data_IF_901857507137
#
_entry.id   IF_901857507137
#
_cell.length_a   1.000
_cell.length_b   1.000
_cell.length_c   1.000
_cell.angle_alpha   90.00
_cell.angle_beta   90.00
_cell.angle_gamma   90.00
#
_symmetry.space_group_name_H-M   'P 1'
#
loop_
_entity.id
_entity.type
_entity.pdbx_description
1 polymer ?
#
# COMPACT_ATOMS: atom_id res chain seq x y z
N UNK A 1 3.00 -13.66 3.58
CA UNK A 1 1.60 -14.16 3.67
C UNK A 1 0.84 -13.45 4.58
N UNK A 2 1.01 -12.81 5.10
CA UNK A 2 -0.44 -11.43 5.81
C UNK A 2 -1.18 -11.47 4.19
N UNK A 3 -1.17 -11.49 2.84
CA UNK A 3 -2.00 -10.88 1.99
C UNK A 3 -2.80 -12.06 1.88
N UNK A 4 -2.58 -13.16 2.01
CA UNK A 4 -3.68 -14.22 2.25
C UNK A 4 -4.48 -14.28 2.99
N UNK A 5 -4.57 -13.98 4.46
CA UNK A 5 -5.54 -14.11 5.40
C UNK A 5 -6.50 -12.77 4.90
N UNK A 6 -6.20 -11.88 4.74
CA UNK A 6 -7.05 -10.45 4.15
C UNK A 6 -7.51 -10.42 3.25
N UNK A 7 -6.75 -11.08 2.16
CA UNK A 7 -7.37 -10.81 0.59
C UNK A 7 -7.29 -11.95 0.01
N UNK A 8 -7.00 -12.94 0.72
CA UNK A 8 -6.97 -14.42 -0.56
C UNK A 8 -5.81 -13.78 -1.48
N UNK A 9 -6.37 -15.02 -2.37
CA UNK A 9 -5.71 -15.36 -4.08
C UNK A 9 -5.65 -14.39 -5.17
N UNK A 10 -5.23 -13.47 -5.70
CA UNK A 10 -5.55 -12.93 -7.00
C UNK A 10 -5.61 -13.90 -8.28
N UNK A 11 -6.48 -14.08 -8.96
CA UNK A 11 -6.68 -14.77 -10.27
C UNK A 11 -5.59 -13.81 -11.47
N UNK A 12 -5.04 -14.92 -12.64
CA UNK A 12 -4.62 -14.35 -13.34
C UNK A 12 -2.92 -13.31 -13.15
N UNK A 13 -2.48 -13.96 -11.96
CA UNK A 13 -1.32 -13.25 -11.52
C UNK A 13 -0.17 -14.07 -11.18
N UNK A 14 1.18 -13.95 -10.86
CA UNK A 14 1.98 -15.24 -10.80
C UNK A 14 1.86 -14.94 -8.78
N UNK A 15 1.85 -15.44 -8.31
CA UNK A 15 1.90 -15.74 -7.10
C UNK A 15 2.90 -15.70 -6.15
N UNK A 16 3.35 -14.85 -5.78
CA UNK A 16 4.82 -14.61 -4.98
C UNK A 16 5.10 -14.51 -3.26
N UNK A 17 3.69 -14.98 -2.49
CA UNK A 17 3.16 -14.93 -1.36
C UNK A 17 4.36 -15.78 -0.78
N UNK A 18 4.37 -15.99 0.41
CA UNK A 18 5.28 -17.08 1.05
C UNK A 18 6.99 -16.54 1.24
N UNK A 19 7.19 -17.84 2.06
CA UNK A 19 8.82 -17.44 2.51
C UNK A 19 9.78 -16.92 1.56
N UNK A 20 9.96 -16.33 0.97
CA UNK A 20 11.42 -15.91 0.32
C UNK A 20 12.24 -14.76 1.16
N UNK A 21 13.70 -15.25 0.72
CA UNK A 21 14.43 -14.36 1.35
C UNK A 21 14.63 -12.79 0.70
N UNK A 22 14.92 -12.03 1.13
CA UNK A 22 15.22 -10.49 0.82
C UNK A 22 15.98 -10.66 -0.41
N UNK A 23 16.79 -11.18 -0.75
CA UNK A 23 17.38 -11.08 -1.63
C UNK A 23 16.79 -11.48 -3.15
N UNK A 24 15.88 -12.68 -2.67
CA UNK A 24 14.73 -13.04 -4.16
C UNK A 24 13.73 -12.12 -3.83
N UNK A 25 12.97 -11.42 -3.17
CA UNK A 25 12.48 -10.20 -3.23
C UNK A 25 13.19 -8.84 -4.05
N UNK A 26 14.42 -8.32 -3.66
CA UNK A 26 14.81 -7.56 -4.54
C UNK A 26 14.93 -7.68 -6.15
N UNK A 27 15.51 -9.54 -6.62
CA UNK A 27 15.60 -9.59 -7.52
C UNK A 27 14.42 -9.81 -8.29
N UNK A 28 13.04 -9.93 -8.06
CA UNK A 28 11.66 -10.12 -8.36
C UNK A 28 11.15 -8.65 -8.96
N UNK A 29 11.44 -7.87 -8.13
CA UNK A 29 11.41 -6.14 -8.27
C UNK A 29 12.22 -5.55 -9.28
N UNK A 30 13.82 -5.75 -9.30
CA UNK A 30 14.20 -5.10 -10.12
C UNK A 30 13.79 -5.85 -11.50
N UNK A 31 13.15 -6.65 -11.67
CA UNK A 31 12.80 -6.99 -12.68
C UNK A 31 11.17 -6.65 -13.06
N UNK A 32 11.28 -6.36 -12.18
CA UNK A 32 9.56 -6.07 -12.75
C UNK A 32 9.62 -4.33 -13.10
N UNK A 33 8.50 -3.98 -13.57
CA UNK A 33 8.16 -2.11 -14.16
C UNK A 33 8.23 -1.68 -13.19
N UNK A 34 7.41 -1.65 -12.02
CA UNK A 34 7.10 -0.96 -10.91
C UNK A 34 5.97 -1.49 -10.02
N UNK A 35 6.30 -0.95 -8.91
CA UNK A 35 5.88 -1.83 -7.82
C UNK A 35 4.09 -0.97 -7.51
N UNK A 36 3.21 -1.67 -7.40
CA UNK A 36 1.95 -1.16 -6.32
C UNK A 36 1.54 -1.50 -5.25
N UNK A 37 1.62 -0.77 -4.37
CA UNK A 37 1.25 -1.37 -2.38
C UNK A 37 1.15 -0.30 -1.24
N UNK A 38 0.99 -0.69 -0.39
CA UNK A 38 0.70 -0.08 0.82
C UNK A 38 2.32 0.33 1.22
N UNK A 39 2.15 1.45 2.15
CA UNK A 39 3.86 1.76 2.98
C UNK A 39 4.31 0.55 3.91
N UNK A 40 4.69 -0.62 3.50
CA UNK A 40 5.04 -1.84 3.87
C UNK A 40 6.87 -1.59 4.00
N UNK A 41 7.43 -2.66 4.56
CA UNK A 41 8.99 -3.24 4.28
C UNK A 41 9.28 -3.48 2.77
N UNK A 42 8.34 -4.29 1.82
CA UNK A 42 8.42 -4.38 0.66
C UNK A 42 8.34 -2.98 -0.19
N UNK A 43 7.66 -1.94 -0.29
CA UNK A 43 7.92 -0.62 -0.12
C UNK A 43 8.91 0.01 -0.39
N UNK A 44 9.06 -0.10 0.80
CA UNK A 44 10.47 0.92 1.08
C UNK A 44 11.89 0.09 0.68
N UNK A 45 11.68 -1.45 0.42
CA UNK A 45 12.69 -2.10 -0.35
C UNK A 45 12.95 -1.63 -2.01
N UNK A 46 11.62 -1.62 -2.33
CA UNK A 46 11.80 -1.37 -3.97
C UNK A 46 11.67 0.14 -4.29
N UNK A 47 11.35 1.39 -3.31
CA UNK A 47 12.61 2.21 -3.06
C UNK A 47 13.65 2.46 -3.21
N UNK A 48 14.40 1.82 -2.35
CA UNK A 48 15.43 1.53 -1.94
C UNK A 48 16.18 1.03 -2.97
N UNK A 49 15.96 0.40 -4.14
CA UNK A 49 16.10 -0.01 -5.46
C UNK A 49 16.01 0.55 -6.19
N UNK A 50 15.65 1.81 -6.13
CA UNK A 50 15.20 2.96 -6.85
C UNK A 50 14.59 2.76 -7.54
N UNK A 51 13.00 1.60 -7.74
CA UNK A 51 12.38 1.24 -9.05
C UNK A 51 11.33 2.38 -8.70
N UNK A 52 10.20 2.40 -9.75
CA UNK A 52 9.21 3.50 -9.55
C UNK A 52 8.06 3.11 -8.72
N UNK A 53 7.80 3.52 -7.81
CA UNK A 53 6.57 3.13 -7.12
C UNK A 53 5.02 3.88 -6.95
N UNK A 54 4.00 3.16 -6.79
CA UNK A 54 2.74 3.66 -6.62
C UNK A 54 2.29 3.36 -5.36
N UNK A 55 2.48 4.36 -4.64
CA UNK A 55 2.11 4.27 -3.37
C UNK A 55 0.96 4.27 -2.75
N UNK A 56 0.03 3.00 -2.04
CA UNK A 56 -1.56 3.45 -1.72
C UNK A 56 -1.11 4.07 -0.55
N UNK A 57 -1.31 5.36 -0.02
CA UNK A 57 -1.14 6.20 1.03
C UNK A 57 -2.24 6.10 1.79
N UNK A 58 -2.46 6.91 3.19
CA UNK A 58 -3.70 7.04 3.99
C UNK A 58 -3.68 6.75 5.61
N UNK A 59 -2.79 5.02 5.56
CA UNK A 59 -2.49 4.64 6.87
C UNK A 59 -1.48 5.58 7.61
N UNK A 60 -0.06 5.82 6.77
CA UNK A 60 0.51 6.41 7.93
C UNK A 60 0.89 7.92 7.21
N UNK A 61 0.75 8.70 7.89
CA UNK A 61 1.35 10.18 7.66
C UNK A 61 2.29 10.46 6.28
N UNK A 62 2.12 11.43 5.28
CA UNK A 62 3.10 11.56 4.32
C UNK A 62 4.34 12.37 4.84
N UNK A 63 4.60 12.71 6.10
CA UNK A 63 6.01 12.62 6.24
C UNK A 63 6.93 11.37 6.69
N UNK A 64 6.06 10.52 6.98
CA UNK A 64 6.20 9.21 7.74
C UNK A 64 7.17 8.24 6.35
N UNK A 65 6.76 8.56 5.10
CA UNK A 65 6.54 7.86 4.31
C UNK A 65 7.79 8.63 2.87
N UNK A 66 8.42 7.71 2.21
CA UNK A 66 9.47 8.40 1.12
C UNK A 66 8.55 9.03 0.12
N UNK A 67 9.37 10.00 -0.42
CA UNK A 67 8.66 11.55 -1.43
C UNK A 67 8.84 10.88 -2.64
N UNK A 68 10.01 10.00 -3.19
CA UNK A 68 10.00 9.87 -4.67
C UNK A 68 9.09 8.81 -5.19
N UNK A 69 7.69 9.09 -5.39
CA UNK A 69 6.83 8.03 -5.91
C UNK A 69 5.42 8.58 -5.83
N UNK A 70 4.58 7.95 -7.16
CA UNK A 70 3.19 8.48 -7.22
C UNK A 70 2.52 7.52 -6.10
N UNK A 71 1.93 8.85 -5.85
CA UNK A 71 1.02 8.52 -4.66
C UNK A 71 -0.78 8.62 -4.67
N UNK A 72 -1.22 7.58 -4.65
CA UNK A 72 -2.56 7.30 -4.22
C UNK A 72 -3.35 7.37 -2.97
N UNK A 73 -4.40 8.16 -2.78
CA UNK A 73 -4.89 9.22 -1.31
C UNK A 73 -6.02 9.27 -1.78
N UNK A 74 -6.98 9.02 -0.96
CA UNK A 74 -8.43 9.38 -0.36
C UNK A 74 -8.91 10.77 -1.40
N UNK A 75 -9.17 10.93 -1.93
CA UNK A 75 -10.01 12.31 -2.60
C UNK A 75 -10.83 13.01 -2.15
N UNK A 76 -11.43 12.55 -0.44
CA UNK A 76 -12.18 13.07 0.55
C UNK A 76 -11.66 14.20 1.37
N UNK A 77 -11.73 15.16 1.48
CA UNK A 77 -10.63 16.10 2.98
C UNK A 77 -11.28 15.37 3.92
N UNK A 78 -12.31 15.12 4.27
CA UNK A 78 -13.26 15.05 5.35
C UNK A 78 -12.83 13.36 5.87
N UNK A 79 -12.18 12.43 4.98
CA UNK A 79 -12.27 11.38 5.30
C UNK A 79 -10.63 10.98 6.76
N UNK A 80 -11.03 10.43 7.80
CA UNK A 80 -9.74 9.87 8.48
C UNK A 80 -8.35 9.73 7.55
N UNK A 81 -7.04 9.72 7.90
CA UNK A 81 -6.02 9.37 7.72
C UNK A 81 -4.86 8.84 8.59
N UNK A 82 -3.82 8.82 8.25
CA UNK A 82 -2.92 8.99 9.24
C UNK A 82 -2.83 8.16 10.68
N UNK A 83 -3.75 7.42 10.74
CA UNK A 83 -4.19 6.81 12.20
C UNK A 83 -2.70 6.31 12.50
N UNK A 84 -2.02 5.55 12.30
CA UNK A 84 -0.52 5.23 12.30
C UNK A 84 0.57 5.54 13.40
N UNK A 85 0.14 7.28 13.07
CA UNK A 85 1.02 8.08 13.28
C UNK A 85 0.28 9.12 14.39
N UNK A 86 -1.04 8.54 14.84
CA UNK A 86 -1.84 9.26 15.65
C UNK A 86 -2.32 8.56 16.95
N UNK A 87 -2.64 7.19 16.70
CA UNK A 87 -2.67 6.37 17.60
C UNK A 87 -1.76 5.21 17.52
N UNK A 88 -1.30 4.32 18.44
CA UNK A 88 -0.45 3.57 19.05
C UNK A 88 -1.17 2.14 18.29
N UNK A 89 -0.41 1.88 17.32
CA UNK A 89 -0.91 0.53 16.49
C UNK A 89 -1.27 -0.75 17.47
N UNK A 90 -2.58 -1.57 17.12
CA UNK A 90 -2.62 -2.64 18.04
C UNK A 90 -2.40 -3.86 16.80
N UNK A 91 -1.02 -3.93 16.76
CA UNK A 91 -0.65 -4.94 15.89
C UNK A 91 -1.26 -6.71 15.78
N UNK A 92 -2.07 -6.76 17.11
CA UNK A 92 -2.68 -8.17 16.74
C UNK A 92 -4.15 -8.32 16.42
N UNK A 93 -4.72 -6.62 16.35
CA UNK A 93 -6.09 -6.54 15.81
C UNK A 93 -6.21 -6.15 13.99
N UNK A 94 -6.48 -7.11 13.49
CA UNK A 94 -5.99 -7.27 12.06
C UNK A 94 -7.33 -6.11 11.30
N UNK A 95 -8.60 -6.09 12.33
CA UNK A 95 -9.31 -4.88 11.78
C UNK A 95 -8.64 -3.63 12.43
N UNK A 96 -7.75 -3.46 12.72
CA UNK A 96 -7.34 -2.12 13.67
C UNK A 96 -8.16 -0.99 12.75
N UNK A 97 -8.41 -0.11 13.38
CA UNK A 97 -9.15 1.04 12.44
C UNK A 97 -9.77 1.92 14.05
N UNK A 98 -8.87 2.40 14.86
CA UNK A 98 -8.87 3.50 15.63
C UNK A 98 -10.22 4.27 16.03
N UNK A 99 -10.61 4.76 15.35
CA UNK A 99 -11.69 5.73 15.14
C UNK A 99 -13.20 5.34 14.51
N UNK A 100 -13.06 4.49 14.11
CA UNK A 100 -14.29 4.44 13.01
C UNK A 100 -14.09 2.76 13.14
N UNK A 101 -13.43 1.58 14.23
CA UNK A 101 -13.82 0.49 13.76
C UNK A 101 -15.51 -0.03 14.22
N UNK A 102 -15.68 -1.09 13.77
CA UNK A 102 -17.09 -1.47 13.75
C UNK A 102 -18.32 -0.49 13.23
N UNK A 103 -18.18 0.12 12.41
CA UNK A 103 -19.18 1.24 11.90
C UNK A 103 -19.07 1.18 10.48
N UNK A 104 -19.66 2.03 9.61
CA UNK A 104 -20.07 2.21 8.28
C UNK A 104 -18.74 2.57 7.78
N UNK A 105 -18.12 3.40 8.54
CA UNK A 105 -17.07 4.41 7.92
C UNK A 105 -15.50 3.88 8.47
N UNK A 106 -15.90 2.16 8.97
CA UNK A 106 -14.40 1.56 8.58
C UNK A 106 -13.50 1.22 7.82
N UNK A 107 -12.24 1.77 7.67
CA UNK A 107 -11.47 1.76 6.80
C UNK A 107 -11.88 2.89 5.40
N UNK A 108 -12.34 3.61 5.91
CA UNK A 108 -13.02 4.63 4.81
C UNK A 108 -11.86 5.64 3.89
N UNK A 109 -10.60 5.68 4.55
CA UNK A 109 -9.66 6.25 3.65
C UNK A 109 -9.32 4.82 2.30
N UNK A 110 -9.37 3.79 2.37
CA UNK A 110 -9.06 2.86 1.74
C UNK A 110 -10.40 2.43 0.52
N UNK A 111 -11.54 2.70 1.35
CA UNK A 111 -12.54 2.28 0.51
C UNK A 111 -13.01 3.37 -0.52
N UNK A 112 -12.79 4.41 -0.01
CA UNK A 112 -12.42 5.82 -1.33
C UNK A 112 -11.42 5.79 -2.01
N UNK A 113 -10.44 5.16 -2.12
CA UNK A 113 -9.59 4.73 -3.40
C UNK A 113 -10.22 3.65 -4.36
N UNK A 114 -10.57 4.22 -5.24
CA UNK A 114 -11.00 3.50 -6.55
C UNK A 114 -9.82 2.84 -7.73
N UNK A 115 -10.36 1.56 -8.74
CA UNK A 115 -9.27 0.94 -9.42
C UNK A 115 -9.07 2.37 -10.37
N UNK A 116 -10.00 3.40 -11.14
CA UNK A 116 -9.39 4.07 -11.66
C UNK A 116 -8.25 5.26 -11.47
N UNK A 117 -8.22 5.87 -9.90
CA UNK A 117 -6.81 6.10 -9.59
C UNK A 117 -5.84 5.40 -9.53
N UNK A 118 -5.79 4.21 -9.62
CA UNK A 118 -4.60 3.43 -9.39
C UNK A 118 -4.40 3.24 -10.87
N UNK A 119 -5.38 3.27 -12.22
CA UNK A 119 -4.80 3.19 -13.41
C UNK A 119 -4.44 4.14 -13.83
N UNK A 120 -5.04 5.68 -13.33
CA UNK A 120 -4.16 6.91 -13.68
C UNK A 120 -2.79 6.98 -13.39
N UNK A 121 -2.58 6.37 -11.93
CA UNK A 121 -1.08 6.84 -11.22
C UNK A 121 -0.03 5.74 -12.46
N UNK A 122 -0.94 4.56 -12.73
CA UNK A 122 -0.12 3.26 -13.75
C UNK A 122 0.14 4.58 -15.25
N UNK A 123 -0.46 5.11 -15.58
CA UNK A 123 -0.14 5.83 -17.21
C UNK A 123 1.03 6.61 -16.66
N UNK A 124 0.83 7.53 -15.37
CA UNK A 124 1.98 8.61 -15.45
C UNK A 124 3.09 7.71 -15.03
N UNK A 125 3.31 6.85 -14.84
CA UNK A 125 4.44 6.04 -14.18
C UNK A 125 4.89 5.48 -15.55
N UNK A 126 4.61 4.92 -16.47
CA UNK A 126 4.51 3.84 -17.25
C UNK A 126 5.07 5.46 -18.76
N UNK A 127 4.77 6.77 -18.29
CA UNK A 127 4.72 8.10 -19.10
C UNK A 127 6.12 8.73 -18.97
N UNK A 128 6.73 8.35 -17.84
CA UNK A 128 7.60 9.22 -17.11
C UNK A 128 8.67 8.40 -17.30
#
# INVERSE_FOLDING_TARGET
>A
WHDSKLGGTLKGVIDKTGDYSLAERANDMMNAEFFIGIGSGLSWLNWALNKKTILISGFSAPFSEFKDCERVFTPFSDTCNSCYNKVRLDAGDWEWCPEYKDTNRQFERTKTINPTMIIKSIERVKNS
#
